data_IF_077051431597
#
_entry.id   IF_077051431597
#
_cell.length_a   1.000
_cell.length_b   1.000
_cell.length_c   1.000
_cell.angle_alpha   90.00
_cell.angle_beta   90.00
_cell.angle_gamma   90.00
#
_symmetry.space_group_name_H-M   'P 1'
#
loop_
_entity.id
_entity.type
_entity.pdbx_description
1 polymer ?
#
# COMPACT_ATOMS: atom_id res chain seq x y z
N UNK A 1 -8.55 5.46 8.92
CA UNK A 1 -7.33 5.71 8.64
C UNK A 1 -6.30 4.29 8.64
N UNK A 2 -5.82 3.80 7.72
CA UNK A 2 -4.90 4.04 7.02
C UNK A 2 -5.36 4.55 5.75
N UNK A 3 -4.22 5.32 5.09
CA UNK A 3 -4.89 5.46 3.52
C UNK A 3 -3.43 4.79 2.69
N UNK A 4 -3.93 3.96 1.82
CA UNK A 4 -2.82 3.31 1.46
C UNK A 4 -2.75 4.06 -0.15
N UNK A 5 -1.66 4.53 -0.46
CA UNK A 5 -1.00 4.86 -1.85
C UNK A 5 -0.09 4.11 -2.54
N UNK A 6 -0.77 3.60 -4.19
CA UNK A 6 0.50 2.85 -4.46
C UNK A 6 1.03 3.48 -5.95
N UNK A 7 2.06 3.88 -6.27
CA UNK A 7 2.83 4.39 -7.75
C UNK A 7 3.22 3.41 -8.26
N UNK A 8 3.01 3.37 -9.63
CA UNK A 8 3.88 2.39 -10.14
C UNK A 8 4.51 2.67 -11.44
N UNK A 9 5.54 2.50 -12.28
CA UNK A 9 5.10 2.72 -13.65
C UNK A 9 4.98 1.83 -13.97
N UNK A 10 4.02 2.68 -15.66
CA UNK A 10 3.01 2.12 -16.24
C UNK A 10 3.51 0.96 -17.31
N UNK A 11 4.78 0.41 -17.50
CA UNK A 11 5.21 -0.54 -18.47
C UNK A 11 4.84 -1.81 -17.51
N UNK A 12 4.53 -1.80 -16.13
CA UNK A 12 4.16 -3.16 -15.82
C UNK A 12 2.56 -3.58 -15.62
N UNK A 13 2.13 -2.42 -16.23
CA UNK A 13 0.25 -2.61 -16.01
C UNK A 13 0.00 -3.65 -16.24
N UNK A 14 0.43 -4.54 -17.10
CA UNK A 14 -0.42 -5.75 -17.54
C UNK A 14 -0.41 -7.03 -17.06
N UNK A 15 1.19 -6.78 -16.01
CA UNK A 15 1.97 -7.83 -15.46
C UNK A 15 1.79 -7.97 -13.15
N UNK A 16 1.74 -6.25 -13.15
CA UNK A 16 1.69 -6.52 -11.50
C UNK A 16 0.32 -7.04 -11.06
N UNK A 17 -0.75 -7.24 -11.61
CA UNK A 17 -2.26 -7.07 -10.72
C UNK A 17 -2.04 -6.30 -9.85
N UNK A 18 -2.69 -4.85 -10.01
CA UNK A 18 -2.56 -3.87 -9.13
C UNK A 18 -3.88 -4.20 -8.61
N UNK A 19 -5.17 -5.10 -9.11
CA UNK A 19 -6.01 -4.51 -8.13
C UNK A 19 -5.87 -5.73 -7.28
N UNK A 20 -5.42 -6.86 -7.55
CA UNK A 20 -4.78 -7.47 -6.74
C UNK A 20 -3.93 -7.51 -5.44
N UNK A 21 -3.11 -6.37 -5.95
CA UNK A 21 -1.65 -6.30 -4.75
C UNK A 21 -2.21 -5.17 -3.52
N UNK A 22 -3.72 -4.17 -4.21
CA UNK A 22 -4.37 -3.32 -3.01
C UNK A 22 -5.35 -4.25 -2.63
N UNK A 23 -5.55 -5.63 -2.92
CA UNK A 23 -6.51 -5.99 -2.17
C UNK A 23 -5.30 -6.77 -1.31
N UNK A 24 -4.24 -7.50 -1.53
CA UNK A 24 -3.44 -8.16 -0.79
C UNK A 24 -2.60 -7.33 0.12
N UNK A 25 -2.90 -5.73 0.35
CA UNK A 25 -2.25 -4.78 1.31
C UNK A 25 -3.85 -4.89 2.55
N UNK A 26 -4.64 -4.33 1.61
CA UNK A 26 -5.79 -4.13 2.58
C UNK A 26 -6.39 -5.30 3.66
N UNK A 27 -6.46 -6.66 2.93
CA UNK A 27 -6.32 -7.85 3.70
C UNK A 27 -5.30 -8.01 4.77
N UNK A 28 -3.85 -7.63 4.60
CA UNK A 28 -3.32 -7.85 5.53
C UNK A 28 -3.50 -6.75 6.26
N UNK A 29 -3.77 -5.32 6.53
CA UNK A 29 -3.80 -4.46 7.10
C UNK A 29 -5.18 -4.59 8.07
N UNK A 30 -5.77 -5.45 7.68
CA UNK A 30 -7.20 -5.97 8.71
C UNK A 30 -6.75 -6.53 8.94
N UNK A 31 -6.30 -7.53 8.90
CA UNK A 31 -6.26 -8.79 9.64
C UNK A 31 -7.10 -10.03 8.73
N UNK A 32 -6.70 -11.70 9.16
CA UNK A 32 -7.22 -12.69 8.58
C UNK A 32 -8.85 -12.76 8.72
N UNK A 33 -9.36 -11.81 9.97
CA UNK A 33 -10.81 -11.85 10.73
C UNK A 33 -11.36 -10.36 10.65
N UNK A 34 -10.63 -9.81 10.23
CA UNK A 34 -11.16 -7.77 10.72
C UNK A 34 -10.81 -7.62 11.98
N UNK A 35 -9.77 -8.64 12.90
CA UNK A 35 -9.46 -8.39 13.78
C UNK A 35 -7.91 -7.18 14.22
N UNK A 36 -7.57 -7.01 13.26
CA UNK A 36 -6.53 -6.27 12.86
C UNK A 36 -6.41 -5.04 13.70
N UNK A 37 -4.96 -3.97 13.82
CA UNK A 37 -5.07 -2.79 14.21
C UNK A 37 -5.72 -1.56 13.37
N UNK A 38 -6.65 -2.09 12.57
CA UNK A 38 -7.25 -0.71 11.64
C UNK A 38 -8.38 -1.25 10.79
N UNK A 39 -9.72 -0.21 11.59
CA UNK A 39 -10.95 -0.41 11.45
C UNK A 39 -11.34 -0.20 10.06
N UNK A 40 -12.16 -1.52 9.66
CA UNK A 40 -12.18 -1.87 8.03
C UNK A 40 -12.82 -0.51 7.33
N UNK A 41 -13.36 0.26 8.15
CA UNK A 41 -13.93 1.60 7.95
C UNK A 41 -13.31 2.85 7.19
N UNK A 42 -12.36 2.86 7.60
CA UNK A 42 -11.04 3.55 8.02
C UNK A 42 -10.37 3.44 6.73
N UNK A 43 -10.13 2.57 6.01
CA UNK A 43 -9.20 1.91 5.15
C UNK A 43 -9.15 2.05 3.71
N UNK A 44 -8.61 3.32 3.18
CA UNK A 44 -8.83 3.67 1.72
C UNK A 44 -7.69 2.87 1.23
N UNK A 45 -7.32 2.37 -0.08
CA UNK A 45 -6.23 2.05 -1.26
C UNK A 45 -6.52 2.55 -2.22
N UNK A 46 -5.46 2.83 -3.36
CA UNK A 46 -5.72 3.49 -4.59
C UNK A 46 -4.15 3.52 -4.90
N UNK A 47 -4.34 3.14 -6.50
CA UNK A 47 -3.12 3.08 -7.01
C UNK A 47 -3.39 4.27 -8.59
N UNK A 48 -1.79 4.55 -8.63
CA UNK A 48 -1.81 5.50 -9.99
C UNK A 48 -0.74 5.05 -10.75
N UNK A 49 -0.86 4.81 -11.67
CA UNK A 49 0.17 4.40 -12.78
C UNK A 49 1.07 5.88 -13.24
N UNK A 50 2.39 5.77 -13.36
CA UNK A 50 3.16 6.81 -13.54
C UNK A 50 3.64 6.29 -15.16
N UNK A 51 2.92 7.62 -15.85
CA UNK A 51 3.62 7.71 -17.19
C UNK A 51 4.78 8.05 -17.53
N UNK A 52 5.16 9.06 -17.10
CA UNK A 52 6.43 10.29 -17.18
C UNK A 52 7.58 9.74 -15.90
N UNK A 53 8.60 9.28 -16.05
CA UNK A 53 9.36 8.10 -15.20
C UNK A 53 10.77 8.06 -15.65
N UNK A 54 11.71 8.24 -14.84
CA UNK A 54 13.22 7.97 -15.28
C UNK A 54 13.40 7.03 -13.94
N UNK A 55 13.89 5.81 -14.50
CA UNK A 55 14.51 4.38 -13.50
C UNK A 55 15.92 4.99 -13.79
N UNK A 56 16.73 5.04 -12.85
CA UNK A 56 17.89 4.97 -12.37
C UNK A 56 18.77 6.06 -13.95
N UNK A 57 19.35 5.85 -14.58
CA UNK A 57 20.13 6.60 -15.56
C UNK A 57 18.79 7.00 -16.89
N UNK A 58 18.14 6.00 -16.96
CA UNK A 58 17.38 5.68 -18.13
C UNK A 58 18.06 4.77 -19.24
N UNK A 59 18.77 4.45 -19.41
CA UNK A 59 19.33 3.04 -19.77
C UNK A 59 18.55 1.58 -20.55
N UNK A 60 18.10 1.55 -19.23
CA UNK A 60 16.46 0.28 -19.41
C UNK A 60 15.43 0.59 -19.23
N UNK A 61 14.84 0.31 -20.53
CA UNK A 61 13.49 1.56 -20.53
C UNK A 61 12.62 0.05 -19.92
N UNK A 62 12.90 -1.65 -19.57
CA UNK A 62 12.19 -2.19 -18.80
C UNK A 62 12.28 -2.68 -17.46
N UNK A 63 13.13 -1.30 -16.89
CA UNK A 63 13.11 -1.17 -15.30
C UNK A 63 11.57 -0.18 -14.68
N UNK A 64 11.66 -0.88 -13.41
CA UNK A 64 10.24 -0.58 -13.02
C UNK A 64 10.36 -0.28 -11.64
N UNK A 65 9.07 0.39 -10.74
CA UNK A 65 9.17 0.53 -9.79
C UNK A 65 7.64 0.57 -9.49
N UNK A 66 7.67 0.21 -7.71
CA UNK A 66 6.58 0.33 -7.25
C UNK A 66 6.72 0.63 -6.04
N UNK A 67 5.96 2.13 -5.63
CA UNK A 67 6.75 2.47 -4.30
C UNK A 67 4.80 2.98 -3.31
N UNK A 68 5.07 2.70 -2.40
CA UNK A 68 4.02 2.57 -1.77
C UNK A 68 3.84 3.41 -0.63
N UNK A 69 2.99 3.99 -0.20
CA UNK A 69 2.87 5.30 0.72
C UNK A 69 1.81 4.91 1.72
N UNK A 70 2.22 4.59 3.31
CA UNK A 70 0.79 4.23 4.43
C UNK A 70 1.20 5.35 5.15
N UNK A 71 -0.51 6.32 5.35
CA UNK A 71 -0.36 6.79 5.90
C UNK A 71 -1.51 6.92 7.22
N UNK A 72 -0.62 7.14 8.80
CA UNK A 72 -2.06 6.63 9.68
C UNK A 72 -1.90 7.39 10.93
N UNK A 73 -3.57 7.35 11.60
CA UNK A 73 -2.86 8.43 12.38
C UNK A 73 -2.11 7.57 13.62
N UNK A 74 -1.57 8.86 14.50
CA UNK A 74 -0.92 8.31 16.06
C UNK A 74 -1.56 7.46 16.91
N UNK A 75 -0.70 6.96 17.68
CA UNK A 75 -1.34 6.31 18.61
C UNK A 75 -0.94 4.87 18.72
N UNK A 76 -0.87 3.99 18.03
CA UNK A 76 -0.29 2.60 17.79
C UNK A 76 0.85 2.54 18.38
N UNK A 77 1.11 1.43 19.19
CA UNK A 77 2.46 0.99 19.66
C UNK A 77 3.25 0.62 18.61
N UNK A 78 4.61 1.16 18.80
CA UNK A 78 5.82 0.56 17.36
C UNK A 78 5.67 -1.00 17.28
N UNK A 79 5.53 -1.72 18.26
CA UNK A 79 5.30 -3.36 18.19
C UNK A 79 3.89 -3.51 17.03
N UNK A 80 3.39 -2.88 17.69
CA UNK A 80 1.90 -3.55 16.46
C UNK A 80 2.00 -2.75 15.11
N UNK A 81 2.36 -1.77 14.82
CA UNK A 81 2.76 -0.87 13.66
C UNK A 81 3.79 -1.83 12.96
N UNK A 82 5.02 -2.27 13.50
CA UNK A 82 5.96 -2.91 12.92
C UNK A 82 5.64 -4.65 12.73
N UNK A 83 4.50 -4.85 13.31
CA UNK A 83 3.75 -6.82 12.71
C UNK A 83 3.35 -6.46 11.67
N UNK A 84 2.40 -4.95 11.91
CA UNK A 84 1.59 -4.84 10.34
C UNK A 84 2.45 -5.02 9.35
N UNK A 85 3.13 -3.89 9.45
CA UNK A 85 3.67 -3.43 7.94
C UNK A 85 4.71 -4.18 7.43
N UNK A 86 5.57 -4.95 8.48
CA UNK A 86 6.43 -6.07 8.24
C UNK A 86 5.55 -6.83 7.37
N UNK A 87 4.88 -8.05 8.12
CA UNK A 87 3.42 -8.79 7.39
C UNK A 87 3.17 -8.12 5.31
N UNK A 88 2.56 -6.79 5.32
CA UNK A 88 2.36 -5.92 4.25
C UNK A 88 3.50 -6.10 3.62
N UNK A 89 4.76 -5.45 4.01
CA UNK A 89 5.78 -5.96 2.76
C UNK A 89 6.15 -7.02 2.54
N UNK A 90 5.99 -7.86 3.35
CA UNK A 90 6.08 -9.43 2.69
C UNK A 90 5.41 -10.09 1.87
N UNK A 91 3.70 -9.69 1.51
CA UNK A 91 2.97 -9.91 0.81
C UNK A 91 3.34 -9.69 -0.21
N UNK A 92 3.35 -8.00 -0.17
CA UNK A 92 3.97 -7.18 -1.34
C UNK A 92 5.03 -7.61 -2.56
N UNK A 93 5.68 -8.00 -1.73
CA UNK A 93 7.31 -8.69 -2.27
C UNK A 93 6.82 -9.86 -2.34
N UNK A 94 6.03 -10.85 -2.13
CA UNK A 94 5.58 -12.09 -2.78
C UNK A 94 4.53 -11.94 -3.77
N UNK A 95 3.53 -10.92 -4.03
CA UNK A 95 2.71 -10.95 -4.93
C UNK A 95 3.58 -10.23 -6.37
N UNK A 96 4.91 -9.42 -6.03
CA UNK A 96 5.52 -8.89 -6.86
C UNK A 96 6.72 -9.72 -7.90
N UNK A 97 7.13 -10.73 -6.98
CA UNK A 97 8.13 -10.98 -7.45
C UNK A 97 8.96 -11.90 -8.59
N UNK A 98 7.62 -11.85 -9.22
CA UNK A 98 7.75 -12.82 -10.98
C UNK A 98 8.91 -11.12 -11.62
N UNK A 99 8.09 -10.28 -11.30
CA UNK A 99 8.83 -8.76 -11.66
C UNK A 99 9.85 -8.34 -11.53
N UNK A 100 10.48 -9.20 -10.09
CA UNK A 100 11.76 -8.62 -9.27
C UNK A 100 12.80 -9.63 -9.97
N UNK A 101 12.20 -10.82 -10.26
CA UNK A 101 13.34 -12.19 -11.04
C UNK A 101 13.51 -11.62 -12.67
N UNK A 102 12.63 -10.43 -13.10
CA UNK A 102 12.19 -10.75 -14.57
C UNK A 102 13.27 -9.70 -15.40
N UNK A 103 13.19 -8.58 -14.48
CA UNK A 103 14.17 -7.19 -14.72
C UNK A 103 14.73 -6.58 -13.19
N UNK A 104 15.54 -5.10 -13.81
CA UNK A 104 15.45 -4.09 -12.76
C UNK A 104 14.57 -3.68 -12.41
N UNK A 105 14.16 -3.49 -10.63
CA UNK A 105 13.03 -3.58 -10.31
C UNK A 105 13.01 -2.91 -8.65
N UNK A 106 12.47 -2.36 -8.17
CA UNK A 106 12.91 -1.45 -6.82
C UNK A 106 11.44 -1.88 -6.69
N UNK A 107 11.08 -1.79 -5.25
CA UNK A 107 9.75 -1.98 -4.25
C UNK A 107 10.28 -1.27 -3.49
N UNK A 108 9.39 -0.53 -2.91
CA UNK A 108 9.66 0.42 -1.36
C UNK A 108 8.68 1.29 -0.94
N UNK A 109 8.44 1.11 0.77
CA UNK A 109 7.01 1.35 1.13
C UNK A 109 7.74 2.25 2.11
N UNK A 110 6.81 3.26 2.43
CA UNK A 110 6.63 4.03 3.48
C UNK A 110 5.99 4.09 4.09
N UNK A 111 5.81 4.06 6.00
CA UNK A 111 4.68 4.13 6.83
C UNK A 111 4.85 5.41 7.47
N UNK A 112 3.47 6.39 6.85
CA UNK A 112 3.95 7.65 7.91
C UNK A 112 2.45 8.07 8.95
N UNK A 113 3.15 8.61 9.92
CA UNK A 113 2.28 8.70 10.95
C UNK A 113 1.75 10.19 10.67
N UNK A 114 0.97 10.85 10.86
CA UNK A 114 0.34 12.47 10.53
C UNK A 114 0.07 12.29 12.19
N UNK A 115 1.06 14.14 12.56
CA UNK A 115 0.69 14.56 13.89
C UNK A 115 -0.62 15.40 13.63
N UNK A 116 -0.32 15.88 14.32
CA UNK A 116 -1.12 17.34 14.64
C UNK A 116 -1.79 18.27 13.47
N UNK A 117 -3.05 18.25 12.84
CA UNK A 117 -3.22 18.59 11.89
C UNK A 117 -4.77 19.06 11.78
N UNK A 118 -5.09 20.33 10.70
CA UNK A 118 -6.61 20.34 10.71
C UNK A 118 -6.97 19.34 10.34
N UNK A 119 -8.04 18.52 10.28
CA UNK A 119 -8.38 17.28 9.39
C UNK A 119 -10.19 17.71 9.60
N UNK A 120 -10.55 17.48 8.16
CA UNK A 120 -11.92 17.81 8.37
C UNK A 120 -12.70 16.44 7.62
N UNK A 121 -13.42 15.29 8.16
CA UNK A 121 -13.98 14.45 8.03
C UNK A 121 -15.71 14.52 8.10
N UNK A 122 -16.10 13.79 7.12
CA UNK A 122 -17.38 13.56 6.95
C UNK A 122 -17.69 12.26 6.21
N UNK A 123 -18.22 11.30 6.88
CA UNK A 123 -18.08 9.49 6.37
C UNK A 123 -19.01 8.78 6.86
N UNK A 124 -19.65 7.90 6.37
CA UNK A 124 -20.16 6.85 6.98
C UNK A 124 -20.15 5.53 6.69
N UNK A 125 -18.69 5.00 6.41
CA UNK A 125 -18.06 4.06 6.44
C UNK A 125 -18.09 3.28 7.17
N UNK A 126 -17.45 3.58 9.02
CA UNK A 126 -17.75 2.57 9.60
C UNK A 126 -19.00 2.35 10.28
N UNK A 127 -20.20 2.90 9.99
CA UNK A 127 -21.60 2.71 10.16
C UNK A 127 -21.99 1.77 9.34
N UNK A 128 -21.52 1.69 7.98
CA UNK A 128 -22.45 1.01 6.79
C UNK A 128 -21.45 -0.21 6.96
N UNK A 129 -20.30 -0.61 7.13
CA UNK A 129 -19.36 -1.88 7.05
C UNK A 129 -19.02 -1.93 8.75
N UNK A 130 -20.36 -1.91 9.52
CA UNK A 130 -19.56 -1.90 11.07
C UNK A 130 -21.09 -3.07 11.10
N UNK A 131 -20.45 -4.27 11.91
CA UNK A 131 -21.09 -5.71 12.32
C UNK A 131 -21.32 -6.10 10.59
N UNK A 132 -20.42 -6.20 9.75
CA UNK A 132 -20.64 -7.11 8.63
C UNK A 132 -20.01 -8.31 8.36
#
# INVERSE_FOLDING_TARGET
MPHVTVEYTDNIRGQADIKGLLKIIVDTVLGPDGSGAFPIGGVKARAYAVTDYIVADGSDDEAAFVHIVIRIAKGRPLEVRQKAFDAVFDKVKAHLQHLYDARAFAISMDVEEFGDRMAYKHNNLHQKFKGA
#
